data_IF_469477756059
#
_entry.id   IF_469477756059
#
_cell.length_a   1.000
_cell.length_b   1.000
_cell.length_c   1.000
_cell.angle_alpha   90.00
_cell.angle_beta   90.00
_cell.angle_gamma   90.00
#
_symmetry.space_group_name_H-M   'P 1'
#
loop_
_entity.id
_entity.type
_entity.pdbx_description
1 polymer ?
#
# COMPACT_ATOMS: atom_id res chain seq x y z
N UNK A 1 9.16 -14.11 -21.24
CA UNK A 1 8.48 -13.91 -19.86
C UNK A 1 7.27 -14.56 -19.75
N UNK A 2 6.53 -15.01 -20.72
CA UNK A 2 5.38 -15.73 -20.77
C UNK A 2 5.12 -17.12 -20.79
N UNK A 3 5.72 -17.79 -20.62
CA UNK A 3 6.18 -19.13 -20.81
C UNK A 3 6.34 -19.73 -19.25
N UNK A 4 4.84 -19.85 -19.25
CA UNK A 4 5.38 -19.81 -17.49
C UNK A 4 5.72 -21.33 -17.14
N UNK A 5 6.40 -22.57 -17.67
CA UNK A 5 6.86 -23.98 -18.17
C UNK A 5 8.73 -23.08 -17.41
N UNK A 6 9.21 -22.12 -17.96
CA UNK A 6 10.13 -21.74 -17.51
C UNK A 6 10.50 -21.26 -16.00
N UNK A 7 11.36 -20.98 -15.29
CA UNK A 7 11.60 -20.62 -14.01
C UNK A 7 11.31 -19.34 -14.22
N UNK A 8 11.09 -18.58 -12.58
CA UNK A 8 10.43 -17.40 -12.32
C UNK A 8 11.97 -16.74 -13.05
N UNK A 9 13.37 -17.37 -12.78
CA UNK A 9 14.71 -16.22 -12.69
C UNK A 9 14.65 -16.18 -14.15
N UNK A 10 14.59 -17.20 -15.52
CA UNK A 10 14.57 -17.04 -16.95
C UNK A 10 13.24 -16.14 -17.00
N UNK A 11 12.22 -16.07 -16.68
CA UNK A 11 11.24 -15.19 -17.58
C UNK A 11 11.42 -13.97 -16.59
N UNK A 12 11.75 -13.59 -15.19
CA UNK A 12 12.17 -12.08 -14.87
C UNK A 12 13.37 -11.78 -16.17
N UNK A 13 14.15 -12.64 -15.96
CA UNK A 13 15.85 -12.04 -17.17
C UNK A 13 14.98 -11.90 -18.35
N UNK A 14 14.51 -12.58 -19.18
CA UNK A 14 14.05 -12.03 -20.84
C UNK A 14 13.11 -11.02 -20.65
N UNK A 15 11.93 -10.60 -19.62
CA UNK A 15 11.43 -9.91 -18.81
C UNK A 15 11.94 -8.45 -18.95
N UNK A 16 12.91 -8.27 -17.89
CA UNK A 16 14.15 -7.55 -17.76
C UNK A 16 14.65 -6.99 -19.25
N UNK A 17 15.06 -8.17 -20.17
CA UNK A 17 16.15 -7.34 -21.22
C UNK A 17 14.84 -6.77 -22.18
N UNK A 18 13.40 -6.99 -22.40
CA UNK A 18 12.47 -6.20 -22.82
C UNK A 18 12.23 -4.62 -22.64
N UNK A 19 12.41 -4.65 -21.38
CA UNK A 19 12.07 -3.06 -20.80
C UNK A 19 13.23 -1.90 -21.43
N UNK A 20 12.77 -0.85 -21.57
CA UNK A 20 13.21 0.02 -21.59
C UNK A 20 13.97 0.93 -20.37
N UNK A 21 14.95 1.71 -20.33
CA UNK A 21 15.58 2.23 -19.44
C UNK A 21 14.53 2.81 -18.30
N UNK A 22 13.23 3.67 -18.96
CA UNK A 22 12.50 4.79 -18.41
C UNK A 22 11.64 2.96 -17.86
N UNK A 23 11.26 2.37 -18.65
CA UNK A 23 10.58 1.65 -17.71
C UNK A 23 10.84 0.40 -16.82
N UNK A 24 12.37 0.66 -16.84
CA UNK A 24 13.29 0.03 -15.71
C UNK A 24 12.90 0.95 -13.92
N UNK A 25 13.41 2.41 -14.70
CA UNK A 25 13.33 3.19 -13.44
C UNK A 25 12.06 3.10 -13.13
N UNK A 26 11.04 3.36 -13.82
CA UNK A 26 9.67 3.57 -13.01
C UNK A 26 8.98 2.03 -12.24
N UNK A 27 9.73 0.75 -12.14
CA UNK A 27 9.79 0.19 -11.30
C UNK A 27 10.54 -0.05 -10.18
N UNK A 28 11.11 0.74 -9.90
CA UNK A 28 12.09 1.07 -8.77
C UNK A 28 11.68 2.61 -7.97
N UNK A 29 10.66 2.98 -8.17
CA UNK A 29 9.93 4.07 -8.00
C UNK A 29 8.50 3.87 -7.08
N UNK A 30 8.11 4.31 -6.06
CA UNK A 30 6.61 4.17 -5.51
C UNK A 30 5.85 5.79 -5.76
N UNK A 31 4.68 5.75 -5.89
CA UNK A 31 3.84 6.74 -6.15
C UNK A 31 2.48 6.47 -4.64
N UNK A 32 2.23 7.66 -3.94
CA UNK A 32 1.41 7.80 -3.63
C UNK A 32 0.23 7.46 -3.86
N UNK A 33 -0.68 6.45 -2.53
CA UNK A 33 -2.45 6.81 -3.18
C UNK A 33 -2.86 7.96 -3.53
N UNK A 34 -3.65 8.46 -4.45
CA UNK A 34 -4.62 9.04 -4.54
C UNK A 34 -5.90 9.07 -3.61
N UNK A 35 -6.26 9.70 -2.75
CA UNK A 35 -6.96 8.99 -1.60
C UNK A 35 -8.39 9.55 -2.40
N UNK A 36 -9.74 9.01 -1.77
CA UNK A 36 -10.87 9.14 -2.63
C UNK A 36 -11.86 8.84 -1.14
N UNK A 37 -12.95 9.81 -1.04
CA UNK A 37 -12.67 11.44 -1.55
C UNK A 37 -11.45 12.17 -0.43
N UNK A 38 -10.87 12.88 -1.58
CA UNK A 38 -9.80 13.52 -0.96
C UNK A 38 -9.72 13.81 0.45
N UNK A 39 -9.01 14.03 1.64
CA UNK A 39 -8.82 14.77 2.44
C UNK A 39 -8.66 16.12 2.39
N UNK A 40 -9.76 17.31 2.46
CA UNK A 40 -9.37 18.51 2.60
C UNK A 40 -8.14 18.55 2.97
N UNK A 41 -7.74 19.77 1.94
CA UNK A 41 -5.93 20.05 2.31
C UNK A 41 -4.52 19.04 2.37
N UNK A 42 -4.96 17.75 2.08
CA UNK A 42 -3.86 16.65 2.09
C UNK A 42 -3.25 16.60 0.53
N UNK A 43 -1.62 16.48 0.94
CA UNK A 43 -0.52 16.37 -0.29
C UNK A 43 -1.20 15.97 -1.73
N UNK A 44 -2.26 15.09 -1.17
CA UNK A 44 -2.24 13.34 -2.78
C UNK A 44 -3.86 14.14 -3.21
N UNK A 45 -4.48 15.25 -3.43
CA UNK A 45 -5.43 14.87 -4.49
C UNK A 45 -4.97 15.08 -5.50
N UNK A 46 -5.99 13.94 -6.50
CA UNK A 46 -5.88 13.64 -7.51
C UNK A 46 -7.00 14.39 -8.30
N UNK A 47 -6.97 14.66 -9.42
CA UNK A 47 -8.15 15.23 -10.09
C UNK A 47 -8.60 14.01 -11.24
N UNK A 48 -9.78 14.20 -11.68
CA UNK A 48 -10.98 13.23 -12.56
C UNK A 48 -11.18 13.99 -13.58
N UNK A 49 -10.65 13.78 -14.68
CA UNK A 49 -11.03 14.68 -16.04
C UNK A 49 -10.76 15.79 -15.85
N UNK A 50 -9.46 16.30 -15.01
CA UNK A 50 -9.15 17.72 -14.72
C UNK A 50 -10.35 18.33 -13.77
N UNK A 51 -10.93 17.27 -13.05
CA UNK A 51 -11.75 18.04 -11.65
C UNK A 51 -11.69 17.59 -10.93
N UNK A 52 -11.79 18.23 -9.39
CA UNK A 52 -11.98 17.40 -8.59
C UNK A 52 -13.01 16.32 -8.07
N UNK A 53 -12.44 15.83 -7.22
CA UNK A 53 -13.58 14.28 -6.99
C UNK A 53 -14.54 15.16 -7.00
N UNK A 54 -15.38 15.79 -6.21
CA UNK A 54 -16.52 16.44 -5.63
C UNK A 54 -17.14 16.75 -7.17
N UNK A 55 -16.82 17.22 -8.21
CA UNK A 55 -16.96 17.95 -9.35
C UNK A 55 -17.01 16.96 -10.66
N UNK A 56 -16.28 15.70 -10.08
CA UNK A 56 -16.97 14.74 -11.52
C UNK A 56 -17.70 13.90 -11.43
N UNK A 57 -18.25 13.97 -10.22
CA UNK A 57 -19.02 12.83 -10.33
C UNK A 57 -18.36 11.30 -10.50
N UNK A 58 -18.06 11.02 -10.14
CA UNK A 58 -17.34 9.76 -10.34
C UNK A 58 -17.13 8.69 -9.13
N UNK A 59 -17.02 7.55 -8.70
CA UNK A 59 -17.51 6.52 -8.48
C UNK A 59 -15.85 6.88 -7.40
N UNK A 60 -16.11 6.51 -6.03
CA UNK A 60 -15.15 6.20 -4.68
C UNK A 60 -14.13 5.21 -5.15
N UNK A 61 -14.11 4.75 -6.09
CA UNK A 61 -12.68 3.53 -6.46
C UNK A 61 -12.46 4.37 -7.39
N UNK A 62 -12.89 5.27 -8.12
CA UNK A 62 -11.93 5.97 -9.84
C UNK A 62 -11.06 5.94 -9.66
N UNK A 63 -9.92 5.93 -10.13
CA UNK A 63 -8.37 5.92 -10.76
C UNK A 63 -8.19 7.47 -10.61
N UNK A 64 -7.68 8.31 -10.09
CA UNK A 64 -6.89 10.36 -10.84
C UNK A 64 -6.10 10.02 -12.08
N UNK A 65 -6.33 11.04 -12.30
CA UNK A 65 -5.56 11.63 -13.64
C UNK A 65 -4.17 10.98 -13.21
N UNK A 66 -3.42 11.57 -12.40
CA UNK A 66 -2.23 11.24 -11.88
C UNK A 66 -2.09 9.58 -11.51
N UNK A 67 -2.78 9.13 -11.10
CA UNK A 67 -2.56 8.03 -10.75
C UNK A 67 -2.36 6.96 -12.34
N UNK A 68 -3.33 7.89 -13.20
CA UNK A 68 -2.93 6.77 -14.76
C UNK A 68 -2.00 7.96 -14.79
N UNK A 69 -1.39 8.94 -14.95
CA UNK A 69 0.11 9.36 -15.27
C UNK A 69 1.05 8.22 -14.67
N UNK A 70 1.14 8.40 -13.42
CA UNK A 70 1.84 7.22 -12.87
C UNK A 70 2.06 5.41 -13.73
N UNK A 71 1.09 5.69 -13.81
CA UNK A 71 1.17 4.04 -14.51
C UNK A 71 1.32 3.82 -15.23
N UNK A 72 1.14 5.02 -16.52
CA UNK A 72 1.31 4.73 -18.06
C UNK A 72 2.25 5.82 -18.85
N UNK A 73 2.84 7.06 -18.31
CA UNK A 73 3.91 7.72 -18.83
C UNK A 73 4.84 7.44 -17.82
N UNK A 74 4.71 7.16 -16.59
CA UNK A 74 6.28 7.37 -15.67
C UNK A 74 6.31 5.48 -15.42
N UNK A 75 5.60 4.54 -15.64
CA UNK A 75 6.17 3.09 -15.56
C UNK A 75 5.96 2.70 -14.27
N UNK A 76 5.55 3.61 -13.35
CA UNK A 76 5.52 2.90 -11.76
C UNK A 76 4.25 1.61 -11.77
N UNK A 77 5.18 0.63 -11.18
CA UNK A 77 4.11 -0.62 -10.82
C UNK A 77 4.19 -0.46 -8.67
N UNK A 78 4.81 0.19 -8.18
CA UNK A 78 4.45 0.89 -6.30
C UNK A 78 3.60 1.44 -6.00
N UNK A 79 2.60 1.10 -5.75
CA UNK A 79 2.15 2.04 -4.98
C UNK A 79 1.84 1.88 -3.35
N UNK A 80 2.28 2.96 -2.76
CA UNK A 80 1.86 3.22 -1.05
C UNK A 80 0.49 3.51 -0.74
N UNK A 81 -0.18 2.48 -0.21
CA UNK A 81 -1.54 2.95 0.31
C UNK A 81 -1.12 3.57 1.44
N UNK A 82 -1.61 4.67 2.21
CA UNK A 82 -1.51 5.57 3.06
C UNK A 82 -3.10 5.92 3.83
N UNK A 83 -4.27 5.51 3.36
CA UNK A 83 -5.30 5.19 3.87
C UNK A 83 -6.44 4.36 3.04
N UNK A 84 -6.97 3.98 3.91
CA UNK A 84 -8.52 3.09 3.03
C UNK A 84 -9.44 3.41 3.75
N UNK A 85 -10.10 4.71 2.75
CA UNK A 85 -11.61 4.34 3.00
C UNK A 85 -12.40 4.07 3.69
N UNK A 86 -12.99 2.75 2.63
CA UNK A 86 -13.41 1.17 3.27
C UNK A 86 -12.88 -0.19 2.43
N UNK A 87 -12.75 -1.05 3.18
CA UNK A 87 -12.48 -2.29 2.75
C UNK A 87 -13.14 -2.56 1.12
N UNK A 88 -14.34 -2.35 1.25
CA UNK A 88 -15.08 -2.55 -0.39
C UNK A 88 -14.48 -1.29 -1.47
N UNK A 89 -14.31 -0.31 -1.52
CA UNK A 89 -14.02 0.79 -2.30
C UNK A 89 -12.44 0.57 -2.32
N UNK A 90 -11.69 0.08 -1.37
CA UNK A 90 -10.26 0.31 -1.76
C UNK A 90 -9.83 -1.45 -2.59
N UNK A 91 -10.45 -2.69 -1.98
CA UNK A 91 -10.40 -3.57 -3.27
C UNK A 91 -11.06 -3.34 -4.39
N UNK A 92 -12.05 -2.56 -4.86
CA UNK A 92 -12.78 -1.85 -6.24
C UNK A 92 -11.88 -1.09 -6.73
N UNK A 93 -11.10 -0.36 -6.23
CA UNK A 93 -9.83 0.35 -6.49
C UNK A 93 -8.65 -0.16 -6.47
N UNK A 94 -8.17 -1.40 -5.62
CA UNK A 94 -7.14 -2.36 -6.28
C UNK A 94 -7.52 -3.18 -7.90
N UNK A 95 -8.50 -3.43 -7.52
CA UNK A 95 -9.16 -4.29 -8.96
C UNK A 95 -9.28 -3.53 -10.23
N UNK A 96 -9.50 -2.11 -10.34
CA UNK A 96 -9.14 -1.23 -11.35
C UNK A 96 -7.96 -0.84 -11.70
N UNK A 97 -7.07 -0.73 -10.68
CA UNK A 97 -5.42 -0.43 -10.89
C UNK A 97 -4.80 -1.76 -11.83
N UNK A 98 -4.98 -3.20 -11.09
CA UNK A 98 -4.76 -4.63 -12.06
C UNK A 98 -5.15 -4.47 -13.12
N UNK A 99 -6.08 -4.20 -13.55
CA UNK A 99 -7.09 -4.27 -14.68
C UNK A 99 -6.09 -3.31 -15.80
N UNK A 100 -6.35 -1.85 -15.30
CA UNK A 100 -5.48 -0.89 -16.20
C UNK A 100 -4.23 -1.54 -16.26
N UNK A 101 -3.52 -2.02 -15.20
CA UNK A 101 -2.02 -2.46 -16.21
C UNK A 101 -1.67 -3.78 -16.77
N UNK A 102 -3.07 -4.66 -16.22
CA UNK A 102 -3.17 -5.67 -17.68
C UNK A 102 -3.34 -5.27 -19.39
N UNK A 103 -4.13 -3.76 -19.45
CA UNK A 103 -4.11 -3.47 -20.89
C UNK A 103 -2.43 -2.47 -20.74
N UNK A 104 -1.35 -2.51 -19.98
CA UNK A 104 -0.13 -1.91 -20.52
C UNK A 104 0.79 -2.78 -20.70
N UNK A 105 1.94 -2.28 -21.67
CA UNK A 105 2.69 -3.19 -22.38
C UNK A 105 3.16 -4.17 -20.52
N UNK A 106 3.62 -5.19 -21.42
CA UNK A 106 4.11 -6.70 -20.46
C UNK A 106 2.84 -6.83 -19.59
N UNK A 107 2.03 -6.16 -19.35
CA UNK A 107 0.85 -6.78 -18.30
C UNK A 107 1.46 -6.71 -16.80
N UNK A 108 2.31 -5.81 -16.19
CA UNK A 108 3.32 -6.45 -15.10
C UNK A 108 2.02 -5.16 -14.39
N UNK A 109 2.07 -6.43 -13.46
CA UNK A 109 0.89 -6.24 -12.37
C UNK A 109 1.67 -4.80 -11.35
N UNK A 110 0.71 -4.66 -10.26
CA UNK A 110 0.78 -3.37 -9.86
C UNK A 110 0.97 -4.11 -8.06
N UNK A 111 1.91 -3.93 -7.72
CA UNK A 111 2.55 -3.96 -6.16
C UNK A 111 1.90 -2.61 -5.05
N UNK A 112 0.63 -2.95 -4.75
CA UNK A 112 -0.04 -2.30 -3.62
C UNK A 112 0.80 -2.94 -2.02
N UNK A 113 1.24 -1.89 -1.86
CA UNK A 113 2.15 -1.57 0.19
C UNK A 113 1.27 -0.79 0.51
N UNK A 114 1.45 -1.34 1.62
CA UNK A 114 1.13 -0.18 3.32
C UNK A 114 1.91 -0.72 4.54
N UNK A 115 1.61 0.07 5.34
CA UNK A 115 2.08 -0.03 6.77
C UNK A 115 1.20 -0.76 7.59
N UNK A 116 1.42 -2.03 7.72
CA UNK A 116 0.01 -2.91 8.57
C UNK A 116 0.20 -2.66 10.28
N UNK A 117 0.03 -1.61 10.69
CA UNK A 117 -0.10 -0.97 12.02
C UNK A 117 -1.28 -1.39 12.63
N UNK A 118 -2.48 -1.43 11.86
CA UNK A 118 -3.76 -1.28 12.30
C UNK A 118 -3.92 -0.76 13.65
N UNK A 119 -3.72 0.07 13.99
CA UNK A 119 -3.24 0.59 14.93
C UNK A 119 -5.00 1.38 15.68
N UNK A 120 -5.05 1.48 17.29
CA UNK A 120 -6.00 1.77 17.27
C UNK A 120 -6.79 2.97 17.21
N UNK A 121 -5.82 4.18 16.89
CA UNK A 121 -5.98 5.39 17.01
C UNK A 121 -6.52 6.09 15.57
N UNK A 122 -7.52 6.77 15.17
CA UNK A 122 -7.64 7.62 13.80
C UNK A 122 -7.04 8.34 13.87
N UNK A 123 -5.54 8.52 14.45
CA UNK A 123 -5.16 10.17 13.89
C UNK A 123 -5.32 9.96 12.75
N UNK A 124 -6.04 10.87 11.93
CA UNK A 124 -5.66 11.26 9.87
C UNK A 124 -4.49 12.15 10.11
N UNK A 125 -3.38 12.26 11.11
CA UNK A 125 -2.53 12.92 10.41
C UNK A 125 -0.97 11.84 10.46
N UNK A 126 -1.36 10.50 10.97
CA UNK A 126 -0.12 9.20 10.15
C UNK A 126 -0.77 8.16 9.25
N UNK A 127 -0.26 8.27 8.86
CA UNK A 127 -0.44 7.43 7.74
C UNK A 127 -0.59 6.14 8.26
N UNK A 128 -0.85 5.59 8.95
CA UNK A 128 -1.46 4.39 10.02
C UNK A 128 -2.30 3.63 10.29
N UNK A 129 -3.48 4.74 10.17
CA UNK A 129 -5.08 4.19 10.12
C UNK A 129 -5.31 3.47 9.09
N UNK A 130 -5.65 2.21 9.32
CA UNK A 130 -6.51 1.33 7.93
C UNK A 130 -7.86 1.43 8.21
N UNK A 131 -8.61 3.29 8.26
CA UNK A 131 -9.92 3.30 8.69
C UNK A 131 -10.39 2.49 9.50
N UNK A 132 -12.13 2.92 9.60
CA UNK A 132 -12.51 2.41 10.99
C UNK A 132 -13.05 1.00 10.60
N UNK A 133 -12.97 0.78 9.42
CA UNK A 133 -13.52 -1.18 9.47
C UNK A 133 -12.24 -2.28 8.99
N UNK A 134 -11.32 -1.79 9.41
CA UNK A 134 -10.13 -3.21 10.06
C UNK A 134 -10.19 -3.18 11.28
N UNK A 135 -9.27 -4.27 11.13
CA UNK A 135 -9.51 -4.88 13.06
C UNK A 135 -8.63 -3.58 13.37
N UNK A 136 -8.65 -3.36 14.79
CA UNK A 136 -8.18 -2.16 15.45
C UNK A 136 -7.33 -2.95 16.63
N UNK A 137 -5.85 -2.58 16.51
CA UNK A 137 -4.81 -3.47 17.17
C UNK A 137 -3.84 -2.45 17.85
N UNK A 138 -3.28 -2.83 19.51
CA UNK A 138 -2.41 -1.76 20.01
C UNK A 138 -1.08 -1.65 19.11
N UNK A 139 -0.74 -0.62 19.10
CA UNK A 139 0.97 -0.15 18.71
C UNK A 139 1.45 -1.20 19.13
N UNK A 140 3.08 -1.11 18.32
CA UNK A 140 3.80 -2.50 18.83
C UNK A 140 4.66 -2.43 20.36
N UNK A 141 4.90 -1.35 20.34
CA UNK A 141 5.23 -1.73 21.99
C UNK A 141 4.27 -2.04 22.64
N UNK A 142 3.04 -2.21 22.62
CA UNK A 142 1.76 -2.77 22.99
C UNK A 142 2.05 -3.93 23.39
N UNK A 143 2.06 -4.51 22.18
CA UNK A 143 2.41 -6.18 22.22
C UNK A 143 3.19 -6.54 22.55
N UNK A 144 4.66 -5.70 22.86
CA UNK A 144 5.73 -6.08 23.58
C UNK A 144 5.38 -5.82 24.98
N UNK A 145 4.67 -5.00 25.93
CA UNK A 145 4.17 -5.50 26.61
C UNK A 145 2.60 -6.35 26.89
N UNK A 146 2.75 -7.05 26.36
CA UNK A 146 2.08 -8.41 26.63
C UNK A 146 2.88 -9.28 27.06
N UNK A 147 4.12 -9.44 27.10
CA UNK A 147 5.14 -10.60 26.64
C UNK A 147 4.73 -11.64 26.50
N UNK A 148 3.65 -11.83 24.92
CA UNK A 148 3.42 -13.22 24.27
C UNK A 148 3.19 -12.98 23.45
N UNK A 149 4.20 -13.52 22.38
CA UNK A 149 4.35 -13.56 21.36
C UNK A 149 3.13 -14.25 20.39
N UNK A 150 2.28 -15.08 21.02
CA UNK A 150 0.73 -15.32 20.06
C UNK A 150 0.39 -14.12 20.08
N UNK A 151 0.13 -13.60 20.70
CA UNK A 151 -0.66 -11.89 20.55
C UNK A 151 0.11 -11.51 19.18
N UNK A 152 1.49 -11.12 19.15
CA UNK A 152 2.11 -10.51 18.21
C UNK A 152 1.55 -11.37 17.10
N UNK A 153 1.50 -13.10 16.63
CA UNK A 153 1.42 -13.59 15.66
C UNK A 153 0.19 -13.85 15.63
N UNK A 154 -0.75 -13.88 16.23
CA UNK A 154 -2.30 -13.66 15.49
C UNK A 154 -2.55 -12.22 15.19
N UNK A 155 -2.05 -11.08 15.74
CA UNK A 155 -2.06 -10.03 14.82
C UNK A 155 -1.50 -9.99 13.11
N UNK A 156 -0.64 -10.39 13.08
CA UNK A 156 0.20 -10.90 11.85
C UNK A 156 -0.54 -11.70 10.74
N UNK A 157 -1.20 -12.98 11.50
CA UNK A 157 -2.71 -13.49 10.34
C UNK A 157 -3.87 -12.73 10.44
N UNK A 158 -4.25 -11.88 11.02
CA UNK A 158 -4.96 -10.87 10.61
C UNK A 158 -5.10 -10.08 9.67
N UNK A 159 -3.91 -9.04 10.30
CA UNK A 159 -3.19 -8.31 9.39
C UNK A 159 -3.39 -8.24 7.58
N UNK A 160 -2.52 -9.82 7.53
CA UNK A 160 -2.21 -10.46 6.43
C UNK A 160 -3.42 -11.19 5.48
N UNK A 161 -4.25 -10.96 6.84
CA UNK A 161 -5.70 -11.90 5.64
C UNK A 161 -6.44 -10.29 5.11
N UNK A 162 -6.88 -9.33 6.29
CA UNK A 162 -7.46 -8.15 6.18
C UNK A 162 -6.55 -7.34 4.70
N UNK A 163 -5.41 -7.04 4.28
CA UNK A 163 -4.58 -6.52 3.53
C UNK A 163 -4.49 -7.41 2.29
N UNK A 164 -4.71 -8.84 2.49
CA UNK A 164 -4.64 -9.31 1.22
C UNK A 164 -6.57 -9.37 0.43
N UNK A 165 -7.28 -8.99 1.42
CA UNK A 165 -8.42 -8.90 0.78
C UNK A 165 -8.81 -7.47 0.43
N UNK A 166 -7.82 -6.36 1.09
CA UNK A 166 -8.01 -5.16 0.23
C UNK A 166 -6.95 -4.86 -1.29
N UNK A 167 -6.28 -6.18 -1.22
CA UNK A 167 -5.70 -6.07 -2.83
C UNK A 167 -3.88 -5.88 -2.55
N UNK A 168 -3.67 -5.82 -1.10
CA UNK A 168 -2.31 -5.26 -0.69
C UNK A 168 -1.60 -6.27 -0.56
N UNK A 169 -0.39 -6.65 -1.41
CA UNK A 169 0.43 -7.88 -1.19
C UNK A 169 1.62 -7.61 -0.69
N UNK A 170 2.22 -6.09 -0.26
CA UNK A 170 3.40 -5.87 0.38
C UNK A 170 2.94 -5.24 1.95
N UNK A 171 3.97 -5.19 3.16
CA UNK A 171 3.89 -5.04 3.90
C UNK A 171 5.10 -3.91 4.09
N UNK A 172 5.23 -2.77 4.41
CA UNK A 172 6.43 -1.95 4.97
C UNK A 172 6.25 -2.14 6.71
N UNK A 173 6.55 -3.65 7.22
CA UNK A 173 6.48 -3.69 8.66
C UNK A 173 7.30 -5.52 8.62
N UNK A 174 7.59 -5.56 10.04
CA UNK A 174 7.38 -5.14 11.37
C UNK A 174 8.40 -3.51 10.71
N UNK A 175 8.02 -2.67 12.21
CA UNK A 175 9.31 -1.85 12.08
C UNK A 175 9.66 -2.76 13.70
N UNK A 176 11.37 -3.43 13.18
CA UNK A 176 11.87 -4.01 14.25
C UNK A 176 13.23 -3.42 15.24
N UNK A 177 13.76 -2.32 15.11
CA UNK A 177 14.05 -1.49 15.79
C UNK A 177 13.89 -1.69 17.51
N UNK A 178 14.80 -1.44 18.34
CA UNK A 178 14.74 -1.51 19.31
C UNK A 178 14.56 -0.15 19.93
N UNK A 179 13.58 -0.61 21.24
CA UNK A 179 12.80 0.85 21.61
C UNK A 179 13.67 0.99 23.09
N UNK A 180 14.96 1.64 22.92
CA UNK A 180 15.91 2.04 24.00
C UNK A 180 15.55 3.19 24.40
N UNK A 181 14.75 4.45 23.58
CA UNK A 181 14.74 5.76 23.91
C UNK A 181 13.70 6.56 23.62
N UNK A 182 13.15 6.33 24.99
CA UNK A 182 11.77 6.61 25.50
C UNK A 182 10.99 8.03 24.41
N UNK A 183 12.11 9.08 24.17
CA UNK A 183 11.91 10.43 23.60
C UNK A 183 11.96 10.22 22.37
N UNK A 184 12.14 8.43 21.46
CA UNK A 184 12.24 8.92 20.02
C UNK A 184 10.82 8.55 19.37
N UNK A 185 10.23 9.16 18.86
CA UNK A 185 8.96 9.69 18.52
C UNK A 185 8.25 8.64 17.48
N UNK A 186 9.09 7.67 17.04
CA UNK A 186 8.38 6.23 17.13
C UNK A 186 8.82 4.98 17.63
N UNK A 187 9.11 5.26 18.92
CA UNK A 187 9.42 4.27 19.64
C UNK A 187 8.12 3.15 19.84
N UNK A 188 6.94 3.55 19.41
CA UNK A 188 5.60 3.40 19.86
C UNK A 188 5.57 2.03 18.88
N UNK A 189 6.13 2.43 17.71
CA UNK A 189 5.91 0.93 16.28
C UNK A 189 7.02 -0.17 16.94
N UNK A 190 8.10 0.52 17.69
CA UNK A 190 8.57 -0.57 17.84
C UNK A 190 8.09 -1.94 18.72
N UNK A 191 8.45 -3.21 18.43
CA UNK A 191 8.15 -4.58 19.10
C UNK A 191 9.02 -4.11 20.69
N UNK A 192 9.67 -3.47 21.09
CA UNK A 192 9.94 -3.28 22.63
C UNK A 192 11.50 -2.75 22.61
N UNK A 193 12.16 -3.45 24.12
CA UNK A 193 13.82 -3.46 24.36
C UNK A 193 14.57 -4.53 24.05
N UNK A 194 13.96 -5.60 23.74
CA UNK A 194 14.87 -6.93 23.48
C UNK A 194 14.67 -7.37 22.67
N UNK A 195 15.34 -8.10 22.03
CA UNK A 195 15.86 -9.02 20.39
C UNK A 195 14.50 -10.36 20.71
#
# INVERSE_FOLDING_TARGET
>A
YEDWRLSDEERAADLAGRLSIEEIAGLMLYSPHQAVPPMPGGPFQGTFDGKTYLESGKEPYAISDQQKEFLEDEHIRHILLTNVESPEISAKWSNELQKRAETLPYGIPINLSSDPRNGAKDSGAEFKSGGSEISKWPEGVGFAACFDPEVAGQFAKDASREYRALGITTALGPQIDLCTEPRWMRFVDTLGEEV
#
